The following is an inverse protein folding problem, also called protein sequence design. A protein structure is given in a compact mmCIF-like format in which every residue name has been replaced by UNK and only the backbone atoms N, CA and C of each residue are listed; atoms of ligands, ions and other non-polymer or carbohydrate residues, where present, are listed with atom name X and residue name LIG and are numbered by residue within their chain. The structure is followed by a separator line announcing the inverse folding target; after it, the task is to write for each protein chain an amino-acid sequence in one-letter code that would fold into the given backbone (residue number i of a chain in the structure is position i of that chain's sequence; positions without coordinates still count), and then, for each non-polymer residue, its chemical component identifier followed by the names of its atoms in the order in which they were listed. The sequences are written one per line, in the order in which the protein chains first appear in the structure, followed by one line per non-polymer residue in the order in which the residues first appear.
data_IF_720904775544
#
_entry.id   IF_720904775544
#
_cell.length_a   1.000
_cell.length_b   1.000
_cell.length_c   1.000
_cell.angle_alpha   90.00
_cell.angle_beta   90.00
_cell.angle_gamma   90.00
#
_symmetry.space_group_name_H-M   'P 1'
#
loop_
_entity.id
_entity.type
_entity.pdbx_description
1 polymer ?
#
# COMPACT_ATOMS: atom_id res chain seq x y z
N UNK A 1 8.77 -40.62 -16.63
CA UNK A 1 8.33 -39.10 -16.43
C UNK A 1 8.40 -38.88 -14.79
N UNK A 2 8.95 -37.87 -15.13
CA UNK A 2 8.49 -36.88 -13.45
C UNK A 2 7.60 -36.17 -14.04
N UNK A 3 6.41 -35.55 -13.16
CA UNK A 3 4.72 -34.47 -13.29
C UNK A 3 5.51 -33.43 -13.14
N UNK A 4 4.62 -32.30 -14.14
CA UNK A 4 4.91 -30.69 -14.48
C UNK A 4 4.93 -30.55 -12.40
N UNK A 5 4.29 -30.67 -11.55
CA UNK A 5 4.26 -30.87 -9.90
C UNK A 5 6.01 -31.21 -9.87
N UNK A 6 6.41 -32.28 -10.06
CA UNK A 6 7.73 -32.55 -9.60
C UNK A 6 8.78 -31.60 -9.88
N UNK A 7 8.74 -31.55 -11.05
CA UNK A 7 9.54 -30.60 -11.91
C UNK A 7 9.25 -29.03 -11.82
N UNK A 8 8.26 -28.77 -10.75
CA UNK A 8 8.32 -27.36 -10.85
C UNK A 8 8.48 -26.94 -9.17
N UNK A 9 8.35 -28.04 -8.30
CA UNK A 9 8.95 -28.13 -6.38
C UNK A 9 10.15 -28.18 -6.64
N UNK A 10 10.84 -29.08 -7.24
CA UNK A 10 11.73 -29.36 -7.40
C UNK A 10 12.90 -27.83 -7.92
N UNK A 11 12.28 -27.57 -9.07
CA UNK A 11 13.07 -26.10 -9.64
C UNK A 11 13.07 -25.10 -8.58
N UNK A 12 11.68 -24.87 -7.61
CA UNK A 12 11.68 -23.54 -6.73
C UNK A 12 12.53 -24.13 -5.57
N UNK A 13 12.62 -25.36 -4.66
CA UNK A 13 13.37 -25.98 -4.00
C UNK A 13 14.87 -25.44 -4.70
N UNK A 14 15.33 -25.76 -6.02
CA UNK A 14 16.89 -25.61 -6.07
C UNK A 14 16.73 -23.56 -6.13
N UNK A 15 15.79 -23.29 -6.57
CA UNK A 15 16.03 -21.59 -6.15
C UNK A 15 16.25 -20.89 -4.84
N UNK A 16 15.52 -21.79 -4.11
CA UNK A 16 16.00 -21.28 -2.53
C UNK A 16 17.10 -21.43 -1.86
N UNK A 17 17.25 -22.49 -2.40
CA UNK A 17 18.66 -23.38 -1.83
C UNK A 17 19.94 -22.28 -2.10
N UNK A 18 19.81 -21.64 -3.72
CA UNK A 18 20.72 -21.48 -4.15
C UNK A 18 21.49 -21.80 -5.50
N UNK A 19 20.87 -23.52 -5.85
CA UNK A 19 21.71 -24.39 -6.42
C UNK A 19 21.24 -23.61 -7.91
N UNK A 20 20.42 -23.12 -8.10
CA UNK A 20 19.39 -22.34 -9.69
C UNK A 20 19.38 -21.04 -9.27
N UNK A 21 19.86 -20.31 -10.27
CA UNK A 21 19.43 -18.51 -10.20
C UNK A 21 17.89 -18.67 -10.67
N UNK A 22 17.84 -17.40 -10.20
CA UNK A 22 16.13 -17.01 -10.43
C UNK A 22 16.12 -17.08 -11.88
N UNK A 23 17.50 -16.18 -12.58
CA UNK A 23 17.22 -16.47 -14.13
C UNK A 23 17.25 -17.72 -15.18
N UNK A 24 17.47 -18.90 -14.49
CA UNK A 24 17.41 -20.28 -14.95
C UNK A 24 16.34 -20.88 -14.16
N UNK A 25 15.64 -20.98 -12.83
CA UNK A 25 14.62 -21.29 -13.10
C UNK A 25 13.45 -20.53 -13.77
N UNK A 26 13.62 -19.03 -14.08
CA UNK A 26 12.69 -18.42 -15.55
C UNK A 26 12.59 -19.24 -16.53
N UNK A 27 14.14 -19.60 -17.22
CA UNK A 27 14.18 -20.26 -18.24
C UNK A 27 13.67 -21.50 -18.32
N UNK A 28 13.89 -22.43 -17.10
CA UNK A 28 12.72 -23.95 -17.10
C UNK A 28 11.74 -23.67 -17.08
N UNK A 29 11.04 -22.38 -16.07
CA UNK A 29 9.31 -22.29 -16.26
C UNK A 29 8.73 -21.59 -17.16
N UNK A 30 9.63 -20.88 -18.75
CA UNK A 30 9.16 -20.31 -19.90
C UNK A 30 9.71 -22.24 -20.61
N UNK A 31 10.15 -22.30 -20.25
CA UNK A 31 10.21 -24.10 -21.56
C UNK A 31 9.24 -24.89 -20.84
N UNK A 32 8.27 -24.98 -19.77
CA UNK A 32 7.85 -25.94 -19.31
C UNK A 32 5.88 -25.55 -19.78
N UNK A 33 6.51 -23.95 -19.81
CA UNK A 33 4.76 -23.67 -20.69
C UNK A 33 4.75 -23.80 -22.05
N UNK A 34 5.90 -23.83 -22.48
CA UNK A 34 5.77 -24.16 -24.08
C UNK A 34 5.56 -25.76 -24.64
N UNK A 35 6.09 -26.64 -23.27
CA UNK A 35 5.74 -28.21 -23.48
C UNK A 35 4.28 -28.01 -23.02
N UNK A 36 3.79 -27.59 -22.21
CA UNK A 36 2.21 -27.70 -21.86
C UNK A 36 1.71 -26.56 -21.18
N UNK A 37 1.39 -25.58 -21.75
CA UNK A 37 0.79 -24.60 -20.98
C UNK A 37 0.15 -24.19 -20.18
N UNK A 38 -1.13 -25.16 -20.12
CA UNK A 38 -2.55 -25.24 -19.12
C UNK A 38 -1.78 -26.16 -17.74
N UNK A 39 -0.95 -27.05 -18.61
CA UNK A 39 -0.86 -27.78 -17.02
C UNK A 39 0.35 -27.61 -16.09
N UNK A 40 0.70 -26.56 -16.49
CA UNK A 40 1.99 -25.66 -16.01
C UNK A 40 1.11 -24.27 -15.17
N UNK A 41 0.41 -23.57 -15.92
CA UNK A 41 -0.31 -22.81 -15.09
C UNK A 41 -1.24 -23.28 -13.94
N UNK A 42 -2.11 -24.59 -14.19
CA UNK A 42 -2.67 -24.99 -13.33
C UNK A 42 -1.65 -25.66 -11.89
N UNK A 43 -0.85 -26.18 -12.26
CA UNK A 43 0.31 -26.71 -11.23
C UNK A 43 0.52 -25.74 -10.04
N UNK A 44 1.51 -24.40 -10.87
CA UNK A 44 1.69 -23.71 -10.39
C UNK A 44 0.62 -22.67 -9.80
N UNK A 45 -0.43 -22.23 -9.54
CA UNK A 45 -1.63 -22.14 -8.77
C UNK A 45 -1.70 -22.87 -7.71
N UNK A 46 -2.21 -24.17 -8.01
CA UNK A 46 -1.93 -25.33 -6.92
C UNK A 46 -0.50 -25.54 -5.64
N UNK A 47 0.19 -24.87 -5.95
CA UNK A 47 1.77 -24.48 -5.53
C UNK A 47 1.55 -23.01 -4.61
N UNK A 48 0.86 -22.56 -5.11
CA UNK A 48 0.55 -21.39 -4.85
C UNK A 48 -0.13 -21.69 -3.30
N UNK A 49 -1.44 -21.97 -3.72
CA UNK A 49 -2.64 -22.04 -2.71
C UNK A 49 -1.73 -23.32 -1.45
N UNK A 50 -1.11 -24.17 -1.67
CA UNK A 50 -0.84 -25.46 -0.99
C UNK A 50 1.15 -25.55 -1.12
N UNK A 51 1.57 -24.45 -0.72
CA UNK A 51 3.07 -24.76 -1.13
C UNK A 51 3.62 -26.04 -0.07
N UNK A 52 4.33 -26.99 -0.64
CA UNK A 52 5.02 -28.03 -0.55
C UNK A 52 6.27 -27.31 0.23
N UNK A 53 6.49 -28.25 1.76
CA UNK A 53 7.83 -27.86 2.41
C UNK A 53 9.11 -27.45 1.58
N UNK A 54 9.21 -26.45 1.99
CA UNK A 54 10.59 -25.46 1.44
C UNK A 54 10.11 -24.96 -0.06
N UNK A 55 8.58 -24.72 -0.19
CA UNK A 55 8.51 -23.83 -1.18
C UNK A 55 7.77 -22.84 -0.59
N UNK A 56 8.36 -21.72 -0.81
CA UNK A 56 7.15 -20.74 -0.55
C UNK A 56 6.31 -19.62 -1.61
N UNK A 57 5.40 -19.40 -1.58
CA UNK A 57 4.53 -18.87 -2.61
C UNK A 57 5.07 -17.47 -3.38
N UNK A 58 5.82 -16.56 -2.76
CA UNK A 58 6.38 -15.37 -2.57
C UNK A 58 7.98 -15.64 -3.65
N UNK A 59 8.06 -16.64 -3.54
CA UNK A 59 9.43 -16.96 -4.54
C UNK A 59 8.75 -17.45 -6.04
N UNK A 60 7.58 -18.17 -6.18
CA UNK A 60 6.63 -18.43 -7.19
C UNK A 60 6.23 -17.40 -7.80
N UNK A 61 5.53 -16.61 -7.28
CA UNK A 61 5.24 -15.25 -7.75
C UNK A 61 6.64 -14.43 -8.43
N UNK A 62 7.56 -14.27 -7.49
CA UNK A 62 8.75 -13.38 -8.35
C UNK A 62 9.09 -14.33 -9.47
N UNK A 63 9.50 -15.62 -9.60
CA UNK A 63 9.92 -16.53 -10.22
C UNK A 63 8.65 -15.98 -11.69
N UNK A 64 7.61 -16.04 -11.52
CA UNK A 64 6.80 -15.59 -12.58
C UNK A 64 6.76 -14.61 -12.92
N UNK A 65 6.85 -13.66 -12.25
CA UNK A 65 6.70 -12.04 -12.93
C UNK A 65 8.10 -11.59 -13.30
N UNK A 66 9.46 -12.46 -13.47
CA UNK A 66 10.89 -11.98 -14.26
C UNK A 66 10.49 -13.12 -15.51
N UNK A 67 9.57 -13.93 -15.36
CA UNK A 67 9.51 -14.79 -16.73
C UNK A 67 9.05 -13.88 -18.09
N UNK A 68 8.06 -13.22 -17.55
CA UNK A 68 7.14 -12.05 -18.15
C UNK A 68 6.75 -12.57 -19.61
N UNK A 69 5.72 -13.58 -18.58
CA UNK A 69 4.99 -14.43 -20.07
C UNK A 69 3.98 -14.33 -19.82
N UNK A 70 2.97 -13.88 -20.51
CA UNK A 70 1.49 -13.38 -20.69
C UNK A 70 0.90 -15.04 -19.84
N UNK A 71 0.69 -16.24 -20.18
CA UNK A 71 0.34 -17.08 -19.59
C UNK A 71 0.28 -17.14 -18.19
N UNK A 72 1.33 -16.36 -17.14
CA UNK A 72 1.28 -16.29 -16.00
C UNK A 72 -0.02 -15.00 -15.19
N UNK A 73 -0.19 -14.34 -16.40
CA UNK A 73 -1.16 -13.05 -16.25
C UNK A 73 -1.97 -13.62 -15.30
N UNK A 74 -2.96 -14.34 -15.85
CA UNK A 74 -4.08 -14.92 -14.86
C UNK A 74 -3.55 -15.10 -13.13
N UNK A 75 -2.62 -16.14 -13.05
CA UNK A 75 -2.03 -16.30 -11.86
C UNK A 75 -1.66 -15.19 -10.66
N UNK A 76 -1.20 -13.94 -11.44
CA UNK A 76 -1.25 -12.77 -10.71
C UNK A 76 -2.30 -12.22 -10.73
N UNK A 77 -3.21 -12.07 -11.46
CA UNK A 77 -4.24 -11.55 -11.06
C UNK A 77 -5.23 -12.37 -10.01
N UNK A 78 -4.93 -13.95 -10.24
CA UNK A 78 -6.01 -14.53 -8.94
C UNK A 78 -4.95 -14.39 -7.25
N UNK A 79 -3.72 -14.38 -7.44
CA UNK A 79 -2.87 -14.19 -6.31
C UNK A 79 -3.16 -12.75 -5.52
N UNK A 80 -4.13 -11.90 -6.40
CA UNK A 80 -4.10 -10.53 -5.63
C UNK A 80 -5.29 -10.99 -4.35
N UNK A 81 -6.10 -11.73 -4.89
CA UNK A 81 -7.55 -12.17 -3.65
C UNK A 81 -6.92 -13.71 -2.75
N UNK A 82 -5.48 -13.52 -3.17
CA UNK A 82 -5.03 -14.53 -2.28
C UNK A 82 -5.33 -14.39 -0.35
N UNK A 83 -5.40 -15.49 0.19
CA UNK A 83 -5.52 -15.27 2.35
C UNK A 83 -4.57 -14.93 3.10
N UNK A 84 -3.26 -14.89 2.18
CA UNK A 84 -2.08 -14.36 2.49
C UNK A 84 -1.77 -12.65 2.35
N UNK A 85 -1.87 -12.02 3.19
CA UNK A 85 -1.32 -10.62 2.71
C UNK A 85 -0.27 -10.41 1.95
N UNK A 86 0.67 -11.26 2.29
CA UNK A 86 2.28 -11.01 1.82
C UNK A 86 2.13 -11.70 0.21
N UNK A 87 1.10 -12.53 -0.17
CA UNK A 87 0.86 -12.48 -1.62
C UNK A 87 0.66 -11.80 -2.07
N UNK A 88 -0.70 -10.58 -1.95
CA UNK A 88 -1.40 -10.42 -2.00
C UNK A 88 -0.66 -9.04 -2.87
N UNK A 89 0.12 -8.54 -1.97
CA UNK A 89 0.52 -7.19 -1.78
C UNK A 89 1.86 -7.35 -3.09
N UNK A 90 2.75 -8.84 -3.02
CA UNK A 90 3.76 -9.16 -3.67
C UNK A 90 2.92 -9.16 -4.95
N UNK A 91 1.95 -9.69 -5.65
CA UNK A 91 1.25 -10.32 -6.66
C UNK A 91 0.43 -8.33 -7.33
N UNK A 92 0.39 -7.19 -6.61
CA UNK A 92 0.03 -6.56 -6.84
C UNK A 92 1.22 -5.62 -7.24
N UNK A 93 2.07 -5.75 -6.65
CA UNK A 93 3.58 -5.01 -6.99
C UNK A 93 4.26 -5.44 -8.06
N UNK A 94 3.96 -6.85 -8.21
CA UNK A 94 4.44 -7.52 -9.71
C UNK A 94 3.55 -7.07 -10.79
N UNK A 95 2.20 -7.03 -10.47
CA UNK A 95 1.32 -6.03 -11.97
C UNK A 95 2.02 -4.76 -11.78
N UNK A 96 1.82 -4.09 -10.99
CA UNK A 96 2.39 -2.33 -11.34
C UNK A 96 3.70 -2.24 -11.91
N UNK A 97 4.45 -3.25 -12.20
CA UNK A 97 5.87 -3.43 -12.43
C UNK A 97 5.74 -3.45 -14.28
N UNK A 98 4.34 -4.91 -14.59
CA UNK A 98 4.54 -4.78 -16.08
C UNK A 98 3.89 -3.31 -16.66
N UNK A 99 3.35 -2.28 -16.10
CA UNK A 99 2.89 -1.28 -16.31
C UNK A 99 2.20 -0.98 -18.01
N UNK A 100 1.42 -2.28 -17.99
CA UNK A 100 0.43 -2.57 -18.89
C UNK A 100 -0.87 -1.86 -18.73
N UNK A 101 -1.97 -1.40 -19.50
CA UNK A 101 -3.24 -1.44 -19.45
C UNK A 101 -3.86 -2.14 -18.36
N UNK A 102 -4.46 -3.84 -19.15
CA UNK A 102 -4.61 -4.53 -18.19
C UNK A 102 -4.50 -4.56 -16.86
N UNK A 103 -3.27 -4.51 -16.44
CA UNK A 103 -2.64 -4.60 -15.13
C UNK A 103 -2.98 -3.57 -14.28
N UNK A 104 -3.42 -2.46 -14.59
CA UNK A 104 -3.80 -0.87 -14.34
C UNK A 104 -5.32 -1.10 -14.05
N UNK A 105 -6.15 -2.06 -15.24
CA UNK A 105 -7.36 -2.03 -14.77
C UNK A 105 -7.95 -3.06 -13.50
N UNK A 106 -6.89 -4.13 -13.43
CA UNK A 106 -7.07 -5.21 -12.80
C UNK A 106 -7.10 -4.37 -11.46
N UNK A 107 -5.98 -3.74 -10.93
CA UNK A 107 -5.40 -3.14 -9.49
C UNK A 107 -6.83 -1.80 -9.62
N UNK A 108 -7.36 -1.00 -10.07
CA UNK A 108 -8.34 -0.24 -10.19
C UNK A 108 -9.82 -1.43 -9.69
N UNK A 109 -9.92 -2.10 -10.38
CA UNK A 109 -11.32 -2.55 -9.91
C UNK A 109 -10.81 -3.12 -8.79
N UNK A 110 -9.83 -3.75 -8.22
CA UNK A 110 -9.61 -4.66 -6.88
C UNK A 110 -9.43 -3.17 -6.00
N UNK A 111 -9.26 -1.68 -5.61
CA UNK A 111 -9.93 -0.75 -5.14
C UNK A 111 -11.31 -1.12 -4.70
N UNK A 112 -11.81 -1.97 -4.53
CA UNK A 112 -13.56 -2.00 -4.45
C UNK A 112 -13.68 -3.64 -3.96
N UNK A 113 -12.45 -4.14 -4.12
CA UNK A 113 -12.41 -5.87 -3.44
C UNK A 113 -13.08 -5.71 -1.50
N UNK A 114 -13.78 -6.88 -1.50
CA UNK A 114 -14.18 -7.16 0.06
C UNK A 114 -12.66 -6.99 1.04
N UNK A 115 -11.82 -7.71 0.37
CA UNK A 115 -10.46 -8.31 1.29
C UNK A 115 -9.96 -7.16 1.19
N UNK A 116 -9.74 -6.29 2.80
CA UNK A 116 -8.66 -5.15 3.17
C UNK A 116 -7.44 -5.23 2.78
N UNK A 117 -6.67 -6.31 2.60
CA UNK A 117 -5.44 -6.15 2.29
C UNK A 117 -5.17 -5.93 0.57
N UNK A 118 -6.44 -6.76 0.29
CA UNK A 118 -6.02 -6.43 -1.26
C UNK A 118 -6.27 -5.19 -1.80
N UNK A 119 -7.21 -4.02 -1.39
CA UNK A 119 -7.60 -2.56 -1.70
C UNK A 119 -6.49 -2.10 -1.04
N UNK A 120 -6.00 -2.22 -0.04
CA UNK A 120 -5.02 -1.37 0.41
C UNK A 120 -3.10 -1.05 -0.28
N UNK A 121 -2.75 -3.14 -0.76
CA UNK A 121 -2.08 -3.45 -1.94
C UNK A 121 -2.34 -3.02 -3.39
N UNK A 122 -3.77 -2.71 -3.96
CA UNK A 122 -3.99 -2.65 -5.27
C UNK A 122 -3.45 -0.69 -5.13
N UNK A 123 -4.43 -0.20 -4.30
CA UNK A 123 -4.14 1.04 -4.36
C UNK A 123 -2.40 1.45 -4.08
N UNK A 124 -1.55 1.03 -3.42
CA UNK A 124 -0.54 1.34 -3.24
C UNK A 124 0.43 1.28 -4.47
N UNK A 125 -0.21 -0.60 -5.14
CA UNK A 125 0.53 -0.49 -6.24
C UNK A 125 0.20 0.29 -7.80
N UNK A 126 -0.82 0.99 -8.06
CA UNK A 126 -1.52 1.96 -8.66
C UNK A 126 -0.62 3.34 -8.37
N UNK A 127 -0.34 3.65 -7.47
CA UNK A 127 0.34 4.97 -7.09
C UNK A 127 1.96 4.50 -7.19
N UNK A 128 2.39 3.33 -7.44
CA UNK A 128 3.83 3.44 -7.29
C UNK A 128 3.98 2.97 -9.18
N UNK A 129 3.31 2.06 -9.66
CA UNK A 129 3.26 1.68 -10.97
C UNK A 129 3.04 2.23 -12.43
N UNK A 130 1.76 3.56 -12.21
CA UNK A 130 1.06 4.35 -13.15
C UNK A 130 1.47 5.11 -13.22
N UNK A 131 1.27 6.13 -14.17
CA UNK A 131 1.56 7.63 -14.24
C UNK A 131 0.47 8.83 -13.49
N UNK A 132 -0.98 7.88 -13.71
CA UNK A 132 -2.22 8.31 -12.64
C UNK A 132 -2.92 7.45 -12.38
N UNK A 133 -1.86 6.73 -11.42
CA UNK A 133 -2.26 5.66 -10.75
C UNK A 133 -2.73 6.82 -8.98
N UNK A 134 -1.71 7.53 -8.94
CA UNK A 134 -1.85 8.91 -8.10
C UNK A 134 -3.83 9.43 -7.80
N UNK A 135 -3.71 9.89 -8.71
CA UNK A 135 -5.30 10.40 -9.66
C UNK A 135 -6.55 9.51 -8.99
N UNK A 136 -6.19 8.36 -9.98
CA UNK A 136 -7.03 6.77 -9.61
C UNK A 136 -7.81 6.67 -8.05
N UNK A 137 -6.58 6.90 -7.69
CA UNK A 137 -6.63 6.11 -6.05
C UNK A 137 -7.41 7.55 -4.79
N UNK A 138 -6.70 8.91 -5.63
CA UNK A 138 -7.26 9.63 -5.16
C UNK A 138 -9.23 10.14 -5.20
N UNK A 139 -8.81 9.53 -6.75
CA UNK A 139 -10.84 9.80 -6.80
C UNK A 139 -11.24 8.54 -6.08
N UNK A 140 -11.02 7.94 -6.23
CA UNK A 140 -11.07 6.52 -5.07
C UNK A 140 -11.50 6.83 -3.66
N UNK A 141 -10.56 7.51 -3.38
CA UNK A 141 -10.46 7.92 -1.70
C UNK A 141 -11.99 9.57 -1.53
N UNK A 142 -12.06 10.22 -2.24
CA UNK A 142 -12.73 11.53 -2.44
C UNK A 142 -14.35 10.97 -2.72
N UNK A 143 -14.59 10.06 -3.60
CA UNK A 143 -15.69 9.79 -4.17
C UNK A 143 -17.05 8.59 -3.71
N UNK A 144 -15.77 7.59 -2.91
CA UNK A 144 -16.63 6.57 -2.65
C UNK A 144 -17.36 6.88 -1.79
N UNK A 145 -18.69 5.70 -1.57
CA UNK A 145 -19.87 6.31 -0.52
C UNK A 145 -19.53 5.73 0.48
N UNK A 146 -18.27 4.62 1.31
CA UNK A 146 -18.32 3.82 2.06
C UNK A 146 -16.95 4.19 2.77
N UNK A 147 -16.84 4.92 3.98
CA UNK A 147 -15.80 5.27 4.31
C UNK A 147 -14.51 4.44 4.63
N UNK A 148 -14.69 3.23 5.00
CA UNK A 148 -13.67 2.02 5.03
C UNK A 148 -12.73 1.88 3.62
N UNK A 149 -14.21 2.12 2.87
CA UNK A 149 -13.03 2.00 1.32
C UNK A 149 -11.80 3.15 1.09
N UNK A 150 -12.86 4.96 1.41
CA UNK A 150 -12.44 5.69 1.07
C UNK A 150 -10.35 5.44 2.41
N UNK A 151 -10.86 4.82 3.46
CA UNK A 151 -9.66 4.80 4.34
C UNK A 151 -8.44 3.41 3.96
N UNK A 152 -9.62 2.99 3.06
CA UNK A 152 -7.74 2.13 2.85
C UNK A 152 -7.54 2.25 1.59
N UNK A 153 -8.26 3.43 0.37
CA UNK A 153 -7.20 3.79 -0.55
C UNK A 153 -6.27 5.01 -0.01
N UNK A 154 -6.52 5.74 0.96
CA UNK A 154 -5.89 7.21 1.68
C UNK A 154 -4.63 5.94 2.47
N UNK A 155 -4.71 5.02 2.93
CA UNK A 155 -3.50 3.66 3.03
C UNK A 155 -2.59 3.34 2.41
N UNK A 156 -3.53 3.41 1.13
CA UNK A 156 -2.72 2.96 -0.08
C UNK A 156 -1.96 4.01 -0.40
N UNK A 157 -2.15 5.14 -0.70
CA UNK A 157 -1.75 6.32 -0.92
C UNK A 157 -0.15 6.77 -0.22
N UNK A 158 -0.39 6.65 1.22
CA UNK A 158 0.69 6.40 1.71
C UNK A 158 1.71 5.58 1.29
N UNK A 159 1.41 4.14 1.10
CA UNK A 159 1.88 3.19 1.32
C UNK A 159 2.55 3.20 -0.70
N UNK A 160 1.72 3.87 -1.37
CA UNK A 160 2.41 4.39 -2.39
C UNK A 160 3.81 5.46 -2.57
N UNK A 161 4.18 5.80 -1.48
CA UNK A 161 5.48 6.66 -1.37
C UNK A 161 5.25 8.19 -1.13
N UNK A 162 6.05 9.23 -1.67
CA UNK A 162 6.09 10.48 -1.13
C UNK A 162 5.29 10.87 -1.73
N UNK A 163 4.81 10.86 -3.09
CA UNK A 163 3.51 11.40 -3.88
C UNK A 163 2.49 11.05 -3.01
N UNK A 164 2.61 9.95 -2.32
CA UNK A 164 1.10 9.82 -2.25
C UNK A 164 1.17 10.34 -0.50
N UNK A 165 1.77 10.49 0.44
CA UNK A 165 1.90 11.00 1.59
C UNK A 165 1.93 12.69 1.33
N UNK A 166 2.49 13.25 -0.02
CA UNK A 166 2.45 14.51 -0.10
C UNK A 166 0.81 15.20 -0.46
N UNK A 167 0.55 14.21 -1.32
CA UNK A 167 -1.15 14.62 -1.39
C UNK A 167 -2.43 14.09 -0.62
N UNK A 168 -1.91 13.56 0.58
CA UNK A 168 -2.55 13.34 1.94
C UNK A 168 -2.52 14.42 2.94
N UNK A 169 -1.35 15.07 2.94
CA UNK A 169 -0.81 15.68 3.92
C UNK A 169 -1.77 17.18 2.81
N UNK A 170 -1.77 17.68 1.55
CA UNK A 170 -2.20 18.67 0.71
C UNK A 170 -4.09 18.06 1.07
N UNK A 171 -4.65 17.48 1.03
CA UNK A 171 -5.64 16.73 1.38
C UNK A 171 -6.15 17.60 2.97
N UNK A 172 -5.50 17.32 3.88
CA UNK A 172 -5.19 17.89 5.48
C UNK A 172 -5.38 19.55 4.88
N UNK A 173 -4.10 19.71 4.52
CA UNK A 173 -4.16 21.47 4.34
C UNK A 173 -5.50 21.67 3.27
N UNK A 174 -6.16 21.56 2.11
CA UNK A 174 -6.97 22.19 1.71
C UNK A 174 -8.25 21.39 1.60
N UNK A 175 -8.51 20.34 2.07
CA UNK A 175 -9.72 19.22 1.98
C UNK A 175 -11.25 20.07 2.22
N UNK A 176 -12.28 19.15 2.62
CA UNK A 176 -13.20 19.36 3.67
C UNK A 176 -13.79 18.28 4.07
N UNK A 177 -14.90 18.58 5.41
CA UNK A 177 -15.84 17.17 5.68
C UNK A 177 -14.82 15.83 6.00
N UNK A 178 -15.17 15.08 5.06
CA UNK A 178 -15.32 13.77 6.01
C UNK A 178 -13.23 12.98 4.81
N UNK A 179 -13.02 13.86 3.79
CA UNK A 179 -11.95 13.94 3.32
C UNK A 179 -10.69 14.02 4.41
N UNK A 180 -10.98 15.25 4.82
CA UNK A 180 -10.31 15.64 6.03
C UNK A 180 -9.55 13.98 7.05
N UNK A 181 -10.95 13.99 7.93
CA UNK A 181 -10.84 12.76 8.71
C UNK A 181 -10.26 11.56 8.16
N UNK A 182 -10.89 11.08 6.63
CA UNK A 182 -10.07 9.80 6.84
C UNK A 182 -8.25 9.99 6.32
N UNK A 183 -7.95 11.43 5.94
CA UNK A 183 -6.67 11.67 5.16
C UNK A 183 -6.07 11.66 6.52
N UNK A 184 -6.29 11.90 7.76
CA UNK A 184 -5.82 12.24 9.45
C UNK A 184 -5.75 10.55 10.10
N UNK A 185 -6.90 9.57 9.94
CA UNK A 185 -6.81 8.42 10.23
C UNK A 185 -5.69 7.75 9.44
N UNK A 186 -5.65 7.52 8.11
CA UNK A 186 -5.07 7.06 7.37
C UNK A 186 -3.20 7.09 8.24
N UNK A 187 -3.01 8.79 7.86
CA UNK A 187 -1.60 9.10 8.54
C UNK A 187 -1.07 8.48 10.09
N UNK A 188 -2.59 8.48 10.97
CA UNK A 188 -2.17 8.22 12.29
C UNK A 188 -2.33 6.51 12.44
N UNK A 189 -2.76 5.83 11.71
CA UNK A 189 -2.71 4.52 11.52
C UNK A 189 -1.23 4.01 11.03
N UNK A 190 -0.56 4.65 10.25
CA UNK A 190 0.45 4.21 9.69
C UNK A 190 1.91 5.59 9.94
N UNK A 191 1.64 6.23 11.19
CA UNK A 191 2.42 7.19 11.50
C UNK A 191 3.55 6.20 11.73
N UNK A 192 4.03 5.04 12.43
CA UNK A 192 5.40 4.59 12.38
C UNK A 192 5.96 4.70 11.13
N UNK A 193 5.24 4.71 9.37
CA UNK A 193 6.25 4.14 8.98
C UNK A 193 6.63 5.80 7.65
N UNK A 194 5.88 6.85 8.31
CA UNK A 194 6.19 8.21 7.91
C UNK A 194 7.87 8.49 8.68
N UNK A 195 8.60 8.81 7.65
CA UNK A 195 9.85 9.36 7.91
C UNK A 195 10.12 10.35 8.41
N UNK A 196 11.28 10.64 8.98
CA UNK A 196 11.85 11.96 10.27
C UNK A 196 11.56 12.97 9.30
N UNK A 197 11.84 12.79 7.83
CA UNK A 197 11.82 13.77 6.63
C UNK A 197 10.82 14.60 6.77
N UNK A 198 9.58 14.04 6.85
CA UNK A 198 8.17 14.10 6.36
C UNK A 198 7.54 14.41 7.54
N UNK A 199 7.77 14.81 8.66
CA UNK A 199 7.63 15.11 10.02
C UNK A 199 7.38 16.74 9.43
N UNK A 200 8.37 17.62 9.41
CA UNK A 200 7.96 18.96 8.70
C UNK A 200 6.67 19.29 7.84
N UNK A 201 6.60 18.18 7.01
CA UNK A 201 5.46 18.50 6.41
C UNK A 201 4.10 18.27 7.21
N UNK A 202 4.05 17.93 8.04
CA UNK A 202 2.51 17.48 9.37
C UNK A 202 2.25 19.00 9.69
N UNK A 203 3.65 19.51 10.50
CA UNK A 203 3.43 21.05 11.09
C UNK A 203 3.33 22.00 9.91
N UNK A 204 3.71 21.81 8.90
CA UNK A 204 3.48 22.87 7.98
C UNK A 204 2.21 23.00 7.35
N UNK A 205 1.44 21.55 7.12
CA UNK A 205 -0.25 21.66 7.47
C UNK A 205 -0.83 22.01 8.09
N UNK A 206 -0.30 22.06 9.34
CA UNK A 206 -1.16 22.33 10.61
C UNK A 206 -1.29 23.73 10.63
N UNK A 207 0.24 24.36 10.42
CA UNK A 207 0.31 26.31 10.45
C UNK A 207 -0.49 26.58 9.23
N UNK A 208 -0.87 26.36 8.15
CA UNK A 208 -1.68 26.35 7.15
C UNK A 208 -2.87 26.47 7.17
N UNK A 209 -3.31 25.10 8.14
CA UNK A 209 -4.46 25.29 8.19
C UNK A 209 -4.90 26.59 9.63
N UNK A 210 -4.27 26.50 10.85
CA UNK A 210 -4.18 27.58 11.24
C UNK A 210 -4.16 29.07 10.62
N UNK A 211 -3.55 29.22 9.49
CA UNK A 211 -4.04 30.42 9.18
C UNK A 211 -4.82 30.80 8.46
N UNK A 212 -5.73 29.60 7.60
CA UNK A 212 -7.45 30.05 7.16
C UNK A 212 -8.22 29.89 8.02
N UNK A 213 -7.89 29.75 9.51
CA UNK A 213 -9.02 29.28 10.63
C UNK A 213 -9.42 28.01 10.45
N UNK A 214 -9.13 27.02 9.88
CA UNK A 214 -9.84 25.86 9.45
C UNK A 214 -9.91 24.84 10.92
N UNK A 215 -10.91 24.75 11.29
CA UNK A 215 -11.17 24.13 12.91
C UNK A 215 -10.86 22.63 12.51
N UNK A 216 -11.14 22.68 11.83
CA UNK A 216 -11.53 20.76 11.78
C UNK A 216 -10.12 20.31 11.36
N UNK A 217 -9.55 20.87 10.36
CA UNK A 217 -8.38 20.41 9.63
C UNK A 217 -6.99 20.63 11.13
N UNK A 218 -7.13 21.33 11.49
CA UNK A 218 -6.21 21.96 12.63
C UNK A 218 -6.31 21.03 13.49
N UNK A 219 -7.82 20.41 14.09
CA UNK A 219 -8.29 18.92 14.94
C UNK A 219 -7.45 18.09 14.10
N UNK A 220 -7.58 17.72 12.93
CA UNK A 220 -6.95 16.52 12.67
C UNK A 220 -5.71 16.60 12.40
N UNK A 221 -5.12 17.62 11.93
CA UNK A 221 -3.55 18.06 11.99
C UNK A 221 -2.74 17.42 13.79
N UNK A 222 -3.88 18.10 14.48
CA UNK A 222 -3.25 17.84 15.83
C UNK A 222 -3.33 16.45 16.44
N UNK A 223 -4.04 15.68 15.85
CA UNK A 223 -4.48 14.55 15.99
C UNK A 223 -3.15 13.63 15.61
N UNK A 224 -2.66 13.66 14.29
CA UNK A 224 -1.82 13.30 13.78
C UNK A 224 -0.09 13.34 14.03
N UNK A 225 0.30 15.12 14.94
CA UNK A 225 0.76 15.36 15.15
C UNK A 225 1.44 14.87 16.53
N UNK A 226 -0.16 14.27 17.49
CA UNK A 226 0.16 13.70 18.76
C UNK A 226 0.31 12.44 18.62
N UNK A 227 0.39 11.80 17.05
CA UNK A 227 0.45 10.37 17.22
C UNK A 227 1.96 9.69 16.66
N UNK A 228 2.60 10.65 16.20
CA UNK A 228 3.83 11.10 16.29
C UNK A 228 5.10 10.82 17.65
N UNK A 229 4.36 11.18 18.42
CA UNK A 229 4.77 10.71 19.97
C UNK A 229 6.17 11.84 20.27
N UNK A 230 7.05 11.04 20.98
CA UNK A 230 8.35 11.69 21.05
C UNK A 230 9.42 12.20 19.84
N UNK A 231 8.89 11.86 18.39
CA UNK A 231 9.46 12.18 17.13
C UNK A 231 9.34 13.47 16.67
N UNK A 232 7.75 13.81 17.45
CA UNK A 232 7.25 15.30 17.14
C UNK A 232 8.09 16.49 17.92
N UNK A 233 8.76 16.11 19.42
CA UNK A 233 9.04 16.86 20.39
C UNK A 233 9.93 18.17 19.83
N UNK A 234 10.72 17.94 18.54
CA UNK A 234 11.21 19.90 18.25
C UNK A 234 10.10 20.34 17.82
N UNK A 235 9.17 19.81 17.67
CA UNK A 235 7.70 20.68 17.24
C UNK A 235 6.75 21.40 18.01
N UNK A 236 7.15 20.88 19.23
CA UNK A 236 5.78 21.49 20.37
C UNK A 236 5.66 22.73 20.66
N UNK A 237 6.71 23.94 20.07
CA UNK A 237 6.45 25.09 19.94
C UNK A 237 5.16 24.83 18.90
N UNK A 238 5.21 24.90 17.90
CA UNK A 238 3.84 24.36 17.05
C UNK A 238 2.32 24.51 17.53
N UNK A 239 2.43 23.42 18.27
CA UNK A 239 1.56 22.82 18.64
C UNK A 239 0.92 23.94 19.55
N UNK A 240 1.84 24.39 20.55
CA UNK A 240 1.59 25.07 21.82
C UNK A 240 0.81 26.19 21.14
N UNK A 241 0.86 27.02 19.92
CA UNK A 241 0.24 28.28 19.30
C UNK A 241 -0.80 27.69 19.27
N UNK A 242 -1.68 26.69 19.49
CA UNK A 242 -3.07 26.37 19.21
C UNK A 242 -3.81 26.43 20.74
N UNK A 243 -2.82 26.10 21.61
CA UNK A 243 -3.53 26.40 23.15
C UNK A 243 -4.46 27.38 23.75
N UNK A 244 -3.65 28.97 22.81
CA UNK A 244 -5.05 29.53 23.01
C UNK A 244 -5.73 29.86 21.48
N UNK A 245 -6.46 28.83 21.31
CA UNK A 245 -6.90 28.99 19.63
C UNK A 245 -8.44 29.36 20.21
N UNK A 246 -9.22 30.31 19.79
CA UNK A 246 -10.49 30.34 19.55
C UNK A 246 -11.60 29.88 20.04
N UNK A 247 -11.42 28.00 19.40
CA UNK A 247 -12.16 27.04 19.54
C UNK A 247 -11.82 26.26 20.48
N UNK A 248 -12.22 25.62 21.62
CA UNK A 248 -12.20 25.10 22.63
C UNK A 248 -11.40 23.33 22.44
N UNK A 249 -12.62 22.84 21.26
CA UNK A 249 -12.28 21.50 20.77
C UNK A 249 -10.59 21.98 20.00
N UNK A 250 -10.24 22.87 19.78
CA UNK A 250 -8.85 22.97 18.72
C UNK A 250 -7.69 23.29 20.19
N UNK A 251 -8.26 23.83 21.51
CA UNK A 251 -7.18 23.48 22.79
C UNK A 251 -7.25 22.69 23.25
N UNK A 252 -8.40 21.27 23.49
CA UNK A 252 -8.52 20.35 24.08
C UNK A 252 -7.25 19.32 23.11
N UNK A 253 -7.55 19.32 22.22
CA UNK A 253 -6.43 18.29 20.96
C UNK A 253 -5.38 19.13 20.98
N UNK A 254 -4.51 20.09 20.99
CA UNK A 254 -3.52 20.85 21.39
C UNK A 254 -2.88 20.18 22.69
N UNK A 255 -3.19 20.43 23.53
CA UNK A 255 -3.10 20.13 25.20
C UNK A 255 -3.35 18.14 24.81
N UNK A 256 -3.68 17.94 24.43
CA UNK A 256 -3.88 16.45 24.33
C UNK A 256 -2.89 15.32 23.07
N UNK A 257 -2.39 16.23 22.33
CA UNK A 257 -0.92 16.11 21.59
C UNK A 257 0.09 16.49 22.22
N UNK A 258 0.27 17.58 22.88
CA UNK A 258 1.48 17.56 23.52
C UNK A 258 1.88 17.07 24.72
N UNK A 259 0.73 16.16 25.77
CA UNK A 259 0.90 15.20 25.91
C UNK A 259 1.33 14.33 25.74
N UNK A 260 0.69 14.26 24.50
CA UNK A 260 1.42 12.57 23.93
C UNK A 260 3.00 12.23 23.39
N UNK A 261 3.06 13.86 23.19
CA UNK A 261 4.98 13.89 22.84
C UNK A 261 5.63 14.19 23.64
N UNK A 262 4.92 14.51 24.85
CA UNK A 262 5.98 14.61 26.04
C UNK A 262 6.11 13.08 26.57
N UNK A 263 5.24 12.12 26.04
CA UNK A 263 5.19 10.60 26.98
C UNK A 263 6.36 9.99 26.55
#
# INVERSE_FOLDING_TARGET
MSSIKEKLTNMFQKVLAGTVTREEGTMLLNHLVKEDPSGTVAELALLIENPPTGVFPKTIIHTIALARNKAFYEIMTESLVHKSEDVSVLAAQELARLRTSEAREVLSEHLDSEVYHVRKASAAALVQGFSDGLEVVMKHMMEHPEPFYRLTSAQGLLLGGKKGLHALLNMLATGSGGVIVTAAEALMNESEKLEDSDIPGVFEALMNAGDRKDSQSVIELLKVAGSLKGRAKGFESFIQAFADYPFEAVKTEAERALRNIRS
#
